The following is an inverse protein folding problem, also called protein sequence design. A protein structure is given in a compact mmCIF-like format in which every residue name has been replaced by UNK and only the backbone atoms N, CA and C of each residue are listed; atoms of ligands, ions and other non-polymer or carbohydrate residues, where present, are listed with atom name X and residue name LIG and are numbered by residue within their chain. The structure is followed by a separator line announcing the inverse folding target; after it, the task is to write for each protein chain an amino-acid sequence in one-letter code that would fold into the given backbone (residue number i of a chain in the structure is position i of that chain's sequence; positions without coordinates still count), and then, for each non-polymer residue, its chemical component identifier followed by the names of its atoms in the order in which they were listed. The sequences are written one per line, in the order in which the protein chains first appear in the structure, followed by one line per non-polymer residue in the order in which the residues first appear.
data_IF_424215133248
#
_entry.id   IF_424215133248
#
_cell.length_a   1.000
_cell.length_b   1.000
_cell.length_c   1.000
_cell.angle_alpha   90.00
_cell.angle_beta   90.00
_cell.angle_gamma   90.00
#
_symmetry.space_group_name_H-M   'P 1'
#
loop_
_entity.id
_entity.type
_entity.pdbx_description
1 polymer ?
#
# COMPACT_ATOMS: atom_id res chain seq x y z
N UNK A 1 26.70 65.80 -11.59
CA UNK A 1 27.81 64.71 -10.95
C UNK A 1 26.61 63.95 -9.63
N UNK A 2 26.18 64.90 -8.94
CA UNK A 2 25.50 64.60 -8.11
C UNK A 2 24.33 63.22 -8.07
N UNK A 3 23.59 63.46 -8.94
CA UNK A 3 22.68 62.49 -9.33
C UNK A 3 22.88 61.08 -10.11
N UNK A 4 23.91 60.50 -10.42
CA UNK A 4 24.72 59.36 -10.99
C UNK A 4 25.31 58.85 -9.54
N UNK A 5 25.72 59.36 -8.98
CA UNK A 5 25.82 59.26 -7.11
C UNK A 5 24.90 58.21 -6.55
N UNK A 6 24.01 58.86 -6.49
CA UNK A 6 22.97 58.79 -5.54
C UNK A 6 21.64 57.52 -5.69
N UNK A 7 22.52 57.46 -7.45
CA UNK A 7 21.29 56.00 -7.65
C UNK A 7 22.04 55.28 -8.12
N UNK A 8 23.64 55.20 -8.13
CA UNK A 8 24.43 53.79 -8.18
C UNK A 8 24.65 53.55 -6.31
N UNK A 9 24.36 54.46 -5.01
CA UNK A 9 24.28 54.55 -3.73
C UNK A 9 22.86 53.37 -3.78
N UNK A 10 22.05 53.89 -4.19
CA UNK A 10 20.69 53.28 -4.25
C UNK A 10 20.72 51.81 -4.78
N UNK A 11 21.27 51.45 -6.15
CA UNK A 11 21.04 50.32 -6.54
C UNK A 11 22.03 49.23 -5.34
N UNK A 12 23.33 50.05 -4.91
CA UNK A 12 24.05 49.08 -4.32
C UNK A 12 23.70 48.84 -2.99
N UNK A 13 22.93 49.42 -2.58
CA UNK A 13 22.23 48.84 -1.29
C UNK A 13 20.85 47.91 -1.36
N UNK A 14 20.15 48.29 -2.54
CA UNK A 14 19.50 46.99 -3.19
C UNK A 14 19.89 45.72 -2.99
N UNK A 15 21.19 45.94 -3.98
CA UNK A 15 21.91 44.56 -3.88
C UNK A 15 22.12 43.61 -2.80
N UNK A 16 22.89 45.07 -1.87
CA UNK A 16 22.92 44.37 -0.47
C UNK A 16 21.97 44.17 0.19
N UNK A 17 20.75 44.60 0.19
CA UNK A 17 19.32 43.90 0.86
C UNK A 17 19.29 42.38 0.09
N UNK A 18 19.10 42.37 -1.24
CA UNK A 18 18.83 40.83 -1.93
C UNK A 18 19.90 39.98 -1.46
N UNK A 19 20.89 39.58 -1.32
CA UNK A 19 22.66 39.30 -0.68
C UNK A 19 22.41 38.89 0.78
N UNK A 20 21.62 39.87 1.46
CA UNK A 20 21.12 40.04 2.74
C UNK A 20 20.41 38.43 3.13
N UNK A 21 19.55 38.84 2.03
CA UNK A 21 17.77 38.11 1.98
C UNK A 21 18.05 36.58 1.47
N UNK A 22 19.32 36.39 0.83
CA UNK A 22 19.34 35.40 0.04
C UNK A 22 20.29 34.62 1.52
N UNK A 23 21.01 35.37 1.99
CA UNK A 23 22.04 34.74 3.39
C UNK A 23 21.09 34.51 4.26
N UNK A 24 20.06 34.74 4.68
CA UNK A 24 19.08 34.94 5.45
C UNK A 24 17.55 33.76 5.39
N UNK A 25 18.10 33.89 4.16
CA UNK A 25 16.85 32.56 3.52
C UNK A 25 17.51 31.35 3.54
N UNK A 26 18.60 31.02 4.17
CA UNK A 26 19.69 29.89 4.05
C UNK A 26 19.94 29.54 5.86
N UNK A 27 19.25 30.39 6.65
CA UNK A 27 19.30 29.72 7.43
C UNK A 27 17.86 29.35 7.90
N UNK A 28 17.12 28.88 7.34
CA UNK A 28 16.10 28.24 7.94
C UNK A 28 16.60 26.92 8.42
N UNK A 29 16.31 26.52 9.81
CA UNK A 29 16.78 25.52 10.64
C UNK A 29 15.62 24.66 10.37
N UNK A 30 16.10 23.93 9.58
CA UNK A 30 15.81 22.09 8.96
C UNK A 30 16.11 21.24 10.08
N UNK A 31 15.62 20.61 10.35
CA UNK A 31 15.80 18.97 11.28
C UNK A 31 17.20 18.74 10.54
N UNK A 32 18.02 17.41 11.44
CA UNK A 32 19.16 17.07 11.26
C UNK A 32 18.36 15.70 10.70
N UNK A 33 18.39 15.32 9.83
CA UNK A 33 17.92 14.56 8.47
C UNK A 33 19.16 12.64 9.47
N UNK A 34 19.99 13.07 9.99
CA UNK A 34 20.71 12.12 10.80
C UNK A 34 20.03 11.16 11.98
N UNK A 35 19.20 12.18 12.23
CA UNK A 35 18.32 11.38 13.34
C UNK A 35 17.13 10.75 12.92
N UNK A 36 16.88 10.59 11.71
CA UNK A 36 16.04 9.82 11.03
C UNK A 36 16.73 8.47 10.43
N UNK A 37 16.13 7.26 10.46
CA UNK A 37 16.76 6.20 10.23
C UNK A 37 16.13 6.17 8.30
N UNK A 38 17.24 5.82 7.60
CA UNK A 38 17.25 5.57 6.21
C UNK A 38 16.50 4.20 6.03
N UNK A 39 15.96 3.63 4.49
CA UNK A 39 15.54 2.55 4.34
C UNK A 39 16.62 1.37 4.79
N UNK A 40 18.32 1.80 4.83
CA UNK A 40 18.90 0.65 4.55
C UNK A 40 19.24 0.37 6.34
N UNK A 41 18.87 1.58 6.88
CA UNK A 41 19.35 1.50 8.31
C UNK A 41 18.37 0.84 9.02
N UNK A 42 16.93 0.53 8.27
CA UNK A 42 15.59 -0.39 8.94
C UNK A 42 16.04 -1.61 8.60
N UNK A 43 16.28 -2.49 9.36
CA UNK A 43 16.46 -4.14 8.88
C UNK A 43 15.24 -4.73 8.18
N UNK A 44 13.75 -4.34 9.03
CA UNK A 44 12.79 -4.66 7.83
C UNK A 44 12.67 -4.14 6.57
N UNK A 45 12.85 -2.69 6.21
CA UNK A 45 12.65 -2.24 5.47
C UNK A 45 14.01 -2.26 3.86
N UNK A 46 14.95 -2.66 4.31
CA UNK A 46 15.95 -3.54 3.68
C UNK A 46 15.46 -4.90 3.23
N UNK A 47 15.07 -5.90 4.15
CA UNK A 47 14.66 -6.98 3.38
C UNK A 47 13.44 -6.66 2.78
N UNK A 48 12.78 -5.93 2.34
CA UNK A 48 11.27 -5.80 1.65
C UNK A 48 11.52 -5.19 0.74
N UNK A 49 12.13 -4.70 0.95
CA UNK A 49 13.20 -3.83 -0.47
C UNK A 49 13.91 -4.28 -1.43
N UNK A 50 14.67 -5.56 -0.79
CA UNK A 50 15.34 -6.57 -1.73
C UNK A 50 14.92 -7.28 -2.34
N UNK A 51 13.68 -7.95 -1.95
CA UNK A 51 12.55 -8.54 -2.92
C UNK A 51 12.31 -7.98 -4.15
N UNK A 52 12.77 -9.08 -5.37
CA UNK A 52 12.75 -8.99 -6.76
C UNK A 52 11.46 -8.92 -7.45
N UNK A 53 11.49 -7.66 -8.34
CA UNK A 53 9.79 -8.34 -9.18
C UNK A 53 9.53 -9.50 -9.28
N UNK A 54 8.42 -10.52 -9.79
CA UNK A 54 7.94 -11.74 -10.11
C UNK A 54 8.48 -12.45 -9.05
N UNK A 55 9.05 -12.30 -8.13
CA UNK A 55 9.57 -13.65 -7.22
C UNK A 55 8.80 -13.89 -5.89
N UNK A 56 7.34 -13.76 -6.19
CA UNK A 56 6.17 -13.60 -5.07
C UNK A 56 5.90 -15.51 -5.11
N UNK A 57 6.57 -16.13 -3.87
CA UNK A 57 6.29 -17.39 -3.00
C UNK A 57 4.74 -17.87 -3.23
N UNK A 58 3.97 -16.82 -3.31
CA UNK A 58 2.86 -17.41 -2.41
C UNK A 58 1.64 -18.13 -3.93
N UNK A 59 0.71 -18.69 -3.18
CA UNK A 59 -0.55 -19.63 -3.85
C UNK A 59 -1.29 -19.51 -3.03
N UNK A 60 -2.70 -19.41 -3.80
CA UNK A 60 -4.12 -19.47 -3.18
C UNK A 60 -4.29 -21.33 -2.84
N UNK A 61 -4.81 -21.95 -2.02
CA UNK A 61 -5.20 -23.21 -1.68
C UNK A 61 -6.84 -23.03 -2.22
N UNK A 62 -7.45 -23.05 -3.83
CA UNK A 62 -8.27 -23.28 -3.75
C UNK A 62 -9.10 -23.91 -3.11
N UNK A 63 -8.79 -25.38 -2.98
CA UNK A 63 -9.82 -26.59 -2.31
C UNK A 63 -9.73 -25.70 -0.86
N UNK A 64 -9.86 -24.59 -0.38
CA UNK A 64 -9.73 -23.95 1.61
C UNK A 64 -11.64 -22.89 1.04
N UNK A 65 -11.62 -22.69 0.00
CA UNK A 65 -12.67 -21.49 -0.55
C UNK A 65 -13.59 -21.91 0.85
N UNK A 66 -14.07 -20.91 1.39
CA UNK A 66 -15.20 -20.63 2.32
C UNK A 66 -16.08 -19.32 1.94
N UNK A 67 -17.23 -19.65 1.59
CA UNK A 67 -17.84 -18.21 1.22
C UNK A 67 -18.62 -17.79 1.92
N UNK A 68 -19.45 -16.61 2.71
CA UNK A 68 -20.11 -16.29 3.67
C UNK A 68 -20.87 -14.91 2.69
N UNK A 69 -22.00 -14.56 3.80
CA UNK A 69 -23.21 -13.51 2.86
C UNK A 69 -21.78 -12.28 2.25
N UNK A 70 -21.28 -11.66 3.14
CA UNK A 70 -20.31 -10.36 2.85
C UNK A 70 -18.83 -10.70 2.65
N UNK A 71 -18.36 -12.29 2.73
CA UNK A 71 -16.86 -12.33 2.70
C UNK A 71 -16.97 -13.50 2.44
N UNK A 72 -15.70 -13.69 1.46
CA UNK A 72 -15.01 -15.24 1.31
C UNK A 72 -13.41 -15.21 2.45
N UNK A 73 -13.49 -16.46 2.67
CA UNK A 73 -11.58 -16.53 2.83
C UNK A 73 -11.17 -17.82 1.84
N UNK A 74 -9.95 -18.05 2.63
CA UNK A 74 -9.26 -18.55 1.81
C UNK A 74 -8.16 -19.11 2.17
N UNK A 75 -7.02 -19.91 2.57
CA UNK A 75 -5.91 -20.02 2.69
C UNK A 75 -4.80 -19.43 1.28
N UNK A 76 -3.78 -19.00 2.29
CA UNK A 76 -2.59 -18.84 1.23
C UNK A 76 -1.35 -19.06 1.55
N UNK A 77 -0.74 -19.99 0.89
CA UNK A 77 0.18 -20.79 1.48
C UNK A 77 1.89 -20.13 0.38
N UNK A 78 2.92 -19.91 1.49
CA UNK A 78 3.83 -19.66 0.93
C UNK A 78 4.76 -20.85 0.49
N UNK A 79 5.16 -21.11 -0.45
CA UNK A 79 5.63 -22.68 -1.84
C UNK A 79 6.63 -23.06 -0.94
N UNK A 80 7.63 -21.65 -0.65
CA UNK A 80 8.97 -22.37 -0.06
C UNK A 80 9.36 -22.40 1.18
N UNK A 81 8.72 -22.11 1.99
CA UNK A 81 8.94 -22.51 3.53
C UNK A 81 7.27 -23.16 4.12
N UNK A 82 6.60 -23.17 3.31
CA UNK A 82 5.06 -23.90 3.73
C UNK A 82 4.56 -23.08 4.74
N UNK A 83 4.74 -21.48 5.10
CA UNK A 83 4.13 -20.77 5.91
C UNK A 83 2.53 -20.76 5.51
N UNK A 84 1.56 -20.82 6.43
CA UNK A 84 0.01 -20.71 5.91
C UNK A 84 -0.57 -19.54 6.54
N UNK A 85 -1.41 -19.26 5.68
CA UNK A 85 -2.23 -17.77 6.06
C UNK A 85 -3.47 -17.71 5.62
N UNK A 86 -4.11 -17.01 6.47
CA UNK A 86 -5.65 -16.75 6.29
C UNK A 86 -6.17 -15.55 4.80
N UNK A 87 -6.41 -15.76 3.89
CA UNK A 87 -6.97 -14.57 2.82
C UNK A 87 -8.11 -14.27 3.37
N UNK A 88 -9.00 -13.12 4.23
CA UNK A 88 -9.93 -12.69 3.72
C UNK A 88 -10.39 -11.19 3.07
N UNK A 89 -11.46 -11.42 2.20
CA UNK A 89 -12.13 -10.23 1.03
C UNK A 89 -13.36 -10.50 1.39
N UNK A 90 -13.47 -8.97 1.67
CA UNK A 90 -14.69 -8.72 2.46
C UNK A 90 -15.74 -7.39 1.52
N UNK A 91 -16.66 -7.78 1.31
CA UNK A 91 -17.42 -6.15 0.45
C UNK A 91 -17.79 -5.02 1.61
N UNK A 92 -17.53 -4.15 1.22
CA UNK A 92 -17.71 -2.82 2.39
C UNK A 92 -18.81 -2.09 1.79
N UNK A 93 -19.50 -1.85 2.41
CA UNK A 93 -20.62 -0.51 1.72
C UNK A 93 -19.58 1.06 1.11
N UNK A 94 -20.43 0.82 -0.02
CA UNK A 94 -19.60 2.10 -0.81
C UNK A 94 -19.17 1.80 -1.32
N UNK A 95 -18.98 0.73 -2.09
CA UNK A 95 -18.00 0.13 -3.59
C UNK A 95 -16.75 0.21 -2.96
N UNK A 96 -16.68 -1.02 -2.03
CA UNK A 96 -15.70 -1.06 -1.55
C UNK A 96 -15.47 -2.57 -1.22
N UNK A 97 -13.20 -2.94 -1.46
CA UNK A 97 -12.94 -4.32 -1.14
C UNK A 97 -12.33 -3.99 0.03
N UNK A 98 -12.64 -4.61 1.64
CA UNK A 98 -11.34 -4.79 2.42
C UNK A 98 -10.63 -6.12 2.10
N UNK A 99 -9.53 -6.51 1.94
CA UNK A 99 -8.61 -7.15 2.20
C UNK A 99 -7.50 -7.44 2.88
N UNK A 100 -7.87 -8.35 4.15
CA UNK A 100 -6.99 -9.08 5.30
C UNK A 100 -6.41 -10.39 4.91
N UNK A 101 -5.31 -10.32 5.55
CA UNK A 101 -4.71 -11.18 5.33
C UNK A 101 -3.77 -11.66 6.89
N UNK A 102 -3.72 -12.69 7.21
CA UNK A 102 -3.07 -12.96 8.80
C UNK A 102 -2.57 -14.18 8.47
N UNK A 103 -1.62 -14.58 9.46
CA UNK A 103 -1.29 -15.99 9.52
C UNK A 103 -2.23 -16.92 10.61
N UNK A 104 -2.17 -17.78 9.55
CA UNK A 104 -3.27 -19.30 9.96
C UNK A 104 -2.99 -19.81 11.40
N UNK A 105 -1.97 -19.96 11.89
CA UNK A 105 -1.09 -20.67 13.06
C UNK A 105 -0.34 -19.44 13.62
N UNK A 106 -0.37 -18.34 14.39
CA UNK A 106 0.43 -17.31 14.68
C UNK A 106 1.19 -18.16 16.32
N UNK A 107 2.85 -18.01 16.13
CA UNK A 107 2.81 -18.00 17.77
C UNK A 107 2.30 -16.61 18.82
N UNK A 108 1.91 -15.73 18.44
CA UNK A 108 0.81 -15.14 19.29
C UNK A 108 0.28 -13.72 17.89
N UNK A 109 -1.01 -13.24 18.90
CA UNK A 109 -1.54 -12.97 17.39
C UNK A 109 -0.88 -11.39 17.36
N UNK A 110 -1.37 -11.29 15.71
CA UNK A 110 -0.95 -10.42 15.19
C UNK A 110 -1.37 -8.86 15.76
N UNK A 111 -0.98 -8.05 16.11
CA UNK A 111 -1.38 -6.45 15.97
C UNK A 111 -2.83 -6.07 14.93
N UNK A 112 -3.79 -6.00 15.88
CA UNK A 112 -4.91 -5.19 14.88
C UNK A 112 -5.12 -3.72 15.48
N UNK A 113 -4.88 -2.36 14.26
CA UNK A 113 -5.33 -1.13 14.83
C UNK A 113 -6.90 -1.01 15.15
N UNK A 114 -7.39 -0.49 16.15
CA UNK A 114 -8.99 -0.54 16.82
C UNK A 114 -9.13 0.80 16.52
N UNK A 115 -8.57 1.83 17.17
CA UNK A 115 -8.57 3.33 17.25
C UNK A 115 -8.66 4.11 15.55
N UNK A 116 -8.29 3.07 14.77
CA UNK A 116 -8.22 4.42 13.43
C UNK A 116 -9.55 4.62 12.44
N UNK A 117 -10.43 3.43 12.53
CA UNK A 117 -11.86 3.67 12.34
C UNK A 117 -13.13 4.67 13.23
N UNK A 118 -13.35 5.20 12.43
CA UNK A 118 -14.69 6.15 13.42
C UNK A 118 -15.71 5.40 13.43
N UNK A 119 -15.96 3.98 13.16
CA UNK A 119 -17.16 3.10 13.72
C UNK A 119 -17.25 1.82 13.24
N UNK A 120 -17.98 0.86 13.29
CA UNK A 120 -17.95 -0.15 12.65
C UNK A 120 -18.13 -0.26 10.94
N UNK A 121 -17.43 -1.00 10.17
CA UNK A 121 -17.54 -0.87 9.14
C UNK A 121 -18.99 -1.86 8.55
N UNK A 122 -19.91 -1.09 7.89
CA UNK A 122 -20.95 -1.56 7.07
C UNK A 122 -20.76 -2.55 5.83
N UNK A 123 -21.06 -3.92 6.02
CA UNK A 123 -21.18 -4.99 4.77
C UNK A 123 -22.14 -4.67 3.55
N UNK A 124 -22.14 -5.50 2.63
CA UNK A 124 -22.88 -5.56 1.66
C UNK A 124 -22.08 -7.02 1.35
N UNK A 125 -23.60 -7.75 0.72
CA UNK A 125 -23.32 -9.30 0.16
C UNK A 125 -22.61 -8.88 -1.36
N UNK A 126 -21.41 -10.35 -0.94
CA UNK A 126 -21.00 -10.95 -2.40
C UNK A 126 -21.08 -12.24 -3.24
N UNK A 127 -20.76 -12.22 -4.20
CA UNK A 127 -20.90 -13.55 -4.72
C UNK A 127 -20.19 -14.10 -5.33
N UNK A 128 -19.59 -15.89 -5.47
CA UNK A 128 -18.16 -16.08 -6.41
C UNK A 128 -19.39 -16.54 -7.41
N UNK A 129 -19.35 -16.00 -8.58
CA UNK A 129 -19.69 -16.08 -10.38
C UNK A 129 -18.71 -17.58 -10.40
N UNK A 130 -17.05 -17.92 -10.18
CA UNK A 130 -16.55 -18.37 -11.44
C UNK A 130 -15.44 -18.55 -10.14
N UNK A 131 -14.70 -20.33 -10.45
CA UNK A 131 -14.11 -20.81 -10.22
C UNK A 131 -13.12 -22.09 -10.98
N UNK A 132 -12.01 -21.40 -10.98
CA UNK A 132 -11.65 -22.82 -11.96
C UNK A 132 -9.90 -22.81 -11.31
N UNK A 133 -9.15 -23.72 -11.62
CA UNK A 133 -7.72 -23.96 -11.83
C UNK A 133 -6.93 -22.43 -11.81
N UNK A 134 -6.57 -21.58 -12.76
CA UNK A 134 -6.28 -20.42 -12.35
C UNK A 134 -6.65 -19.02 -11.77
N UNK A 135 -8.06 -19.48 -11.51
CA UNK A 135 -8.44 -17.87 -10.69
C UNK A 135 -10.07 -18.29 -10.09
N UNK A 136 -10.66 -17.35 -8.95
CA UNK A 136 -11.49 -17.14 -8.81
C UNK A 136 -12.23 -15.76 -8.56
N UNK A 137 -13.75 -15.98 -8.99
CA UNK A 137 -13.78 -14.44 -9.66
C UNK A 137 -15.15 -13.74 -8.42
N UNK A 138 -15.53 -12.90 -7.86
CA UNK A 138 -15.91 -12.59 -7.08
C UNK A 138 -16.48 -11.04 -7.08
N UNK A 139 -17.88 -10.86 -7.31
CA UNK A 139 -18.55 -10.20 -7.64
C UNK A 139 -19.13 -9.40 -6.33
N UNK A 140 -19.78 -8.03 -6.54
CA UNK A 140 -20.15 -7.00 -5.45
C UNK A 140 -20.62 -5.56 -6.21
N UNK A 141 -22.19 -6.02 -6.44
CA UNK A 141 -22.45 -4.61 -7.04
C UNK A 141 -22.05 -4.95 -8.63
N UNK A 142 -21.22 -3.45 -9.16
CA UNK A 142 -21.36 -3.63 -10.10
C UNK A 142 -19.69 -3.96 -10.12
N UNK A 143 -18.90 -4.01 -9.34
CA UNK A 143 -17.55 -4.00 -8.68
C UNK A 143 -16.87 -5.98 -8.68
N UNK A 144 -16.13 -6.28 -9.33
CA UNK A 144 -15.53 -7.50 -9.42
C UNK A 144 -14.08 -7.89 -9.11
N UNK A 145 -13.97 -8.55 -8.41
CA UNK A 145 -12.48 -9.22 -7.84
C UNK A 145 -12.32 -10.34 -8.19
N UNK A 146 -11.12 -10.37 -9.60
CA UNK A 146 -10.32 -11.88 -9.25
C UNK A 146 -9.38 -11.94 -8.75
N UNK A 147 -9.34 -13.02 -7.93
CA UNK A 147 -7.87 -13.77 -7.62
C UNK A 147 -7.60 -14.96 -8.17
N UNK A 148 -6.16 -14.76 -8.77
CA UNK A 148 -5.14 -15.64 -8.99
C UNK A 148 -4.44 -16.21 -8.24
N UNK A 149 -4.78 -17.26 -8.75
CA UNK A 149 -4.39 -18.90 -7.95
C UNK A 149 -2.89 -19.00 -7.37
N UNK A 150 -1.88 -18.80 -8.72
CA UNK A 150 -0.91 -19.25 -8.94
C UNK A 150 0.07 -18.33 -9.90
N UNK A 151 1.03 -17.26 -9.85
CA UNK A 151 1.28 -16.42 -8.56
C UNK A 151 -0.35 -16.25 -7.47
N UNK A 152 -0.01 -15.89 -6.26
CA UNK A 152 -1.03 -14.91 -5.63
C UNK A 152 -1.33 -13.47 -6.17
N UNK A 153 -2.24 -13.45 -6.50
CA UNK A 153 -2.56 -11.38 -7.32
C UNK A 153 -3.81 -11.50 -7.04
N UNK A 154 -4.64 -9.72 -6.74
CA UNK A 154 -5.70 -10.29 -7.09
C UNK A 154 -5.86 -8.81 -7.78
N UNK A 155 -6.88 -8.66 -8.77
CA UNK A 155 -7.37 -7.42 -9.28
C UNK A 155 -8.98 -7.26 -9.37
N UNK A 156 -9.16 -6.02 -9.14
CA UNK A 156 -10.32 -5.29 -8.49
C UNK A 156 -10.77 -4.45 -9.99
N UNK A 157 -12.11 -4.60 -9.93
CA UNK A 157 -12.41 -3.96 -11.28
C UNK A 157 -13.71 -3.18 -11.00
N UNK A 158 -14.09 -1.90 -11.67
CA UNK A 158 -15.34 -1.56 -11.31
C UNK A 158 -16.05 -1.25 -12.95
N UNK A 159 -17.24 -1.77 -12.86
CA UNK A 159 -17.67 -1.59 -14.45
C UNK A 159 -16.81 -2.30 -15.39
N UNK A 160 -16.52 -3.79 -15.31
CA UNK A 160 -15.74 -4.09 -16.35
C UNK A 160 -14.07 -3.29 -16.25
N UNK A 161 -14.18 -2.19 -15.76
CA UNK A 161 -12.36 -1.55 -15.86
C UNK A 161 -12.21 -2.06 -14.61
N UNK A 162 -10.39 -2.49 -14.62
CA UNK A 162 -9.72 -2.64 -14.06
C UNK A 162 -8.92 -1.69 -13.52
N UNK A 163 -9.11 -1.67 -12.03
CA UNK A 163 -8.81 0.20 -11.14
C UNK A 163 -8.14 -0.25 -10.66
N UNK A 164 -7.26 -1.38 -9.63
CA UNK A 164 -6.03 -1.58 -8.61
C UNK A 164 -5.99 -3.06 -9.17
N UNK A 165 -4.50 -3.39 -8.91
CA UNK A 165 -3.74 -4.66 -8.40
C UNK A 165 -3.06 -4.80 -7.97
N UNK A 166 -3.26 -5.60 -6.84
CA UNK A 166 -2.78 -6.17 -5.95
C UNK A 166 -1.98 -7.36 -5.97
N UNK A 167 -0.57 -7.32 -5.56
CA UNK A 167 0.61 -7.81 -5.84
C UNK A 167 1.11 -8.34 -7.46
N UNK A 168 0.29 -7.15 -8.20
CA UNK A 168 1.30 -7.40 -9.87
C UNK A 168 2.51 -7.61 -9.80
N UNK A 169 2.99 -6.82 -9.48
CA UNK A 169 4.49 -7.02 -9.63
C UNK A 169 5.19 -8.39 -8.72
N UNK A 170 4.87 -9.17 -8.04
CA UNK A 170 5.02 -9.92 -6.83
C UNK A 170 5.88 -10.29 -6.09
N UNK A 171 5.85 -8.88 -5.44
CA UNK A 171 6.49 -8.32 -4.20
C UNK A 171 6.26 -8.48 -3.02
N UNK A 172 5.59 -9.05 -2.96
CA UNK A 172 4.79 -9.36 -1.65
C UNK A 172 5.36 -10.41 -0.78
N UNK A 173 5.50 -9.94 1.03
CA UNK A 173 6.48 -10.26 1.87
C UNK A 173 5.55 -10.27 2.95
N UNK A 174 5.10 -11.09 4.00
CA UNK A 174 4.95 -11.32 4.78
C UNK A 174 5.86 -11.85 5.74
#
# INVERSE_FOLDING_TARGET
MFKVVSSYIGRKMRLLGLILFVLLSTIVICVDKNNFKRCDQSSFCRRCRKVQPGSSPYSLVSSTLKTFKSYITLDLKNNENGHEFILKLEAVKGDKFHVEIDEKQPLHPRYRVEDALKGLLEYDSLTVSDKNEERIVVNYGSNKAELYINPFKIDFFNSEKLVVSMNSKGKKLF
#
